data_IF_999770064823
#
_entry.id   IF_999770064823
#
_cell.length_a   1.000
_cell.length_b   1.000
_cell.length_c   1.000
_cell.angle_alpha   90.00
_cell.angle_beta   90.00
_cell.angle_gamma   90.00
#
_symmetry.space_group_name_H-M   'P 1'
#
loop_
_entity.id
_entity.type
_entity.pdbx_description
1 polymer ?
#
# COMPACT_ATOMS: atom_id res chain seq x y z
N UNK A 1 60.07 -21.48 12.62
CA UNK A 1 58.84 -22.62 11.59
C UNK A 1 58.21 -20.74 12.12
N UNK A 2 57.97 -19.94 10.89
CA UNK A 2 56.97 -18.41 10.81
C UNK A 2 56.60 -18.58 9.09
N UNK A 3 56.92 -19.57 8.61
CA UNK A 3 56.74 -19.97 7.00
C UNK A 3 54.86 -20.54 6.64
N UNK A 4 54.76 -20.64 7.35
CA UNK A 4 53.16 -21.69 7.38
C UNK A 4 52.30 -20.23 7.20
N UNK A 5 51.98 -19.51 8.49
CA UNK A 5 50.94 -18.37 8.26
C UNK A 5 50.90 -17.52 6.74
N UNK A 6 51.90 -17.37 6.16
CA UNK A 6 51.68 -16.42 4.39
C UNK A 6 50.75 -16.95 3.72
N UNK A 7 51.16 -18.38 3.44
CA UNK A 7 50.54 -19.07 2.40
C UNK A 7 48.81 -18.70 2.66
N UNK A 8 47.96 -19.20 3.85
CA UNK A 8 46.73 -19.37 4.86
C UNK A 8 46.03 -18.07 3.94
N UNK A 9 46.37 -16.32 4.24
CA UNK A 9 46.28 -15.19 3.80
C UNK A 9 45.56 -15.47 2.32
N UNK A 10 46.98 -15.93 1.65
CA UNK A 10 47.44 -15.30 0.08
C UNK A 10 46.03 -16.19 -0.57
N UNK A 11 45.83 -17.75 -0.21
CA UNK A 11 44.67 -18.81 -0.48
C UNK A 11 43.32 -18.06 -0.64
N UNK A 12 42.98 -17.16 1.25
CA UNK A 12 41.72 -16.60 1.49
C UNK A 12 41.61 -15.01 0.38
N UNK A 13 42.10 -14.92 -0.24
CA UNK A 13 42.21 -13.19 -1.01
C UNK A 13 42.17 -14.05 -2.37
N UNK A 14 42.33 -14.94 -2.90
CA UNK A 14 42.08 -15.93 -4.32
C UNK A 14 40.76 -16.00 -4.21
N UNK A 15 40.15 -16.70 -3.33
CA UNK A 15 38.57 -17.74 -3.07
C UNK A 15 37.71 -16.01 -3.06
N UNK A 16 38.29 -15.16 -2.45
CA UNK A 16 37.46 -14.00 -2.35
C UNK A 16 36.66 -13.32 -3.66
N UNK A 17 38.08 -13.37 -4.76
CA UNK A 17 37.84 -12.61 -5.79
C UNK A 17 37.06 -13.26 -7.12
N UNK A 18 36.97 -14.79 -6.91
CA UNK A 18 36.41 -15.71 -8.00
C UNK A 18 35.06 -15.58 -7.56
N UNK A 19 34.58 -15.67 -6.26
CA UNK A 19 33.21 -15.59 -6.04
C UNK A 19 32.59 -13.78 -6.33
N UNK A 20 33.28 -12.93 -6.31
CA UNK A 20 32.82 -11.68 -6.97
C UNK A 20 32.82 -11.36 -8.46
N UNK A 21 33.38 -12.34 -9.06
CA UNK A 21 33.28 -12.61 -11.00
C UNK A 21 32.21 -13.68 -11.25
N UNK A 22 31.76 -14.39 -10.71
CA UNK A 22 30.29 -15.36 -10.55
C UNK A 22 29.25 -14.67 -10.28
N UNK A 23 29.17 -13.84 -9.29
CA UNK A 23 28.11 -13.12 -9.38
C UNK A 23 27.90 -11.75 -10.16
N UNK A 24 29.09 -11.30 -10.70
CA UNK A 24 28.55 -9.97 -12.15
C UNK A 24 28.60 -10.75 -13.63
N UNK A 25 28.89 -12.08 -13.58
CA UNK A 25 28.57 -12.23 -14.79
C UNK A 25 27.56 -13.14 -14.65
N UNK A 26 26.93 -13.81 -13.78
CA UNK A 26 25.12 -13.63 -13.30
C UNK A 26 24.39 -12.91 -13.51
N UNK A 27 24.99 -10.96 -13.59
CA UNK A 27 23.78 -10.30 -14.03
C UNK A 27 23.67 -9.56 -15.04
N UNK A 28 24.48 -10.30 -16.10
CA UNK A 28 24.93 -10.36 -17.68
C UNK A 28 24.88 -11.22 -18.87
N UNK A 29 23.66 -11.69 -18.83
CA UNK A 29 23.56 -12.59 -20.22
C UNK A 29 22.73 -14.28 -19.66
N UNK A 30 21.33 -13.58 -19.88
CA UNK A 30 20.45 -14.82 -19.83
C UNK A 30 19.68 -15.21 -18.62
N UNK A 31 18.68 -15.19 -18.51
CA UNK A 31 16.83 -15.95 -19.42
C UNK A 31 16.68 -17.09 -18.99
N UNK A 32 14.92 -16.68 -18.65
CA UNK A 32 14.24 -17.61 -18.68
C UNK A 32 14.21 -18.20 -16.55
N UNK A 33 13.34 -17.48 -16.35
CA UNK A 33 11.78 -17.52 -15.67
C UNK A 33 11.91 -18.73 -15.17
N UNK A 34 11.23 -18.70 -13.93
CA UNK A 34 10.50 -19.29 -12.82
C UNK A 34 11.06 -20.74 -12.82
N UNK A 35 11.32 -21.06 -11.35
CA UNK A 35 10.21 -21.81 -10.48
C UNK A 35 11.18 -22.03 -9.04
N UNK A 36 10.71 -20.85 -8.09
CA UNK A 36 10.56 -21.43 -6.73
C UNK A 36 9.89 -20.48 -6.19
N UNK A 37 9.42 -19.18 -6.74
CA UNK A 37 8.43 -18.75 -6.00
C UNK A 37 6.70 -19.68 -6.22
N UNK A 38 7.29 -20.61 -5.68
CA UNK A 38 5.45 -21.20 -5.37
C UNK A 38 5.02 -19.63 -4.37
N UNK A 39 4.20 -19.08 -5.32
CA UNK A 39 4.06 -17.92 -4.35
C UNK A 39 2.83 -17.89 -3.49
N UNK A 40 2.87 -17.43 -2.08
CA UNK A 40 1.94 -17.49 -1.08
C UNK A 40 0.65 -17.12 -1.86
N UNK A 41 0.71 -16.18 -3.15
CA UNK A 41 -0.19 -16.12 -3.98
C UNK A 41 -1.30 -16.67 -4.73
N UNK A 42 -0.40 -17.83 -5.00
CA UNK A 42 -1.44 -19.09 -5.29
C UNK A 42 -1.25 -20.12 -4.45
N UNK A 43 -0.99 -19.87 -3.04
CA UNK A 43 -1.87 -20.32 -2.18
C UNK A 43 -3.21 -19.66 -1.44
N UNK A 44 -3.35 -17.80 -1.61
CA UNK A 44 -4.61 -17.50 -1.70
C UNK A 44 -5.35 -17.26 -2.57
N UNK A 45 -4.81 -17.83 -3.94
CA UNK A 45 -5.72 -18.22 -5.28
C UNK A 45 -6.61 -19.19 -5.27
N UNK A 46 -6.43 -20.39 -4.78
CA UNK A 46 -6.72 -21.69 -4.39
C UNK A 46 -7.79 -21.39 -3.10
N UNK A 47 -7.39 -20.89 -1.97
CA UNK A 47 -8.43 -20.62 -0.58
C UNK A 47 -9.97 -19.40 -1.45
N UNK A 48 -9.57 -18.68 -2.23
CA UNK A 48 -10.24 -17.49 -2.05
C UNK A 48 -11.50 -17.34 -3.58
N UNK A 49 -11.73 -18.71 -4.46
CA UNK A 49 -11.70 -18.84 -5.68
C UNK A 49 -13.69 -19.22 -5.63
N UNK A 50 -13.90 -19.03 -4.32
CA UNK A 50 -15.50 -18.86 -4.16
C UNK A 50 -16.44 -17.64 -4.33
N UNK A 51 -16.11 -16.91 -4.85
CA UNK A 51 -16.66 -15.22 -4.51
C UNK A 51 -16.62 -14.88 -6.09
N UNK A 52 -17.76 -14.47 -6.75
CA UNK A 52 -17.18 -14.24 -7.91
C UNK A 52 -17.27 -12.32 -7.80
N UNK A 53 -17.17 -11.68 -6.68
CA UNK A 53 -16.90 -10.36 -5.98
C UNK A 53 -15.66 -10.46 -6.12
N UNK A 54 -14.92 -10.74 -5.47
CA UNK A 54 -13.56 -10.73 -5.78
C UNK A 54 -12.97 -11.06 -6.76
N UNK A 55 -13.29 -11.91 -7.80
CA UNK A 55 -12.75 -11.51 -9.56
C UNK A 55 -13.22 -10.31 -9.95
N UNK A 56 -14.34 -9.52 -9.91
CA UNK A 56 -14.33 -8.39 -10.17
C UNK A 56 -13.70 -7.25 -9.82
N UNK A 57 -13.01 -7.80 -8.21
CA UNK A 57 -11.51 -6.63 -7.59
C UNK A 57 -10.08 -7.38 -8.44
N UNK A 58 -9.73 -8.12 -8.89
CA UNK A 58 -8.64 -8.38 -9.07
C UNK A 58 -8.70 -8.17 -10.95
N UNK A 59 -9.61 -8.28 -11.39
CA UNK A 59 -9.84 -7.88 -13.00
C UNK A 59 -9.54 -6.29 -13.41
N UNK A 60 -9.75 -5.51 -11.90
CA UNK A 60 -9.57 -3.97 -12.00
C UNK A 60 -8.48 -3.58 -11.99
N UNK A 61 -7.57 -4.23 -12.44
CA UNK A 61 -5.66 -4.24 -11.92
C UNK A 61 -5.77 -3.48 -13.28
N UNK A 62 -5.65 -1.93 -13.44
CA UNK A 62 -5.04 -1.10 -14.51
C UNK A 62 -4.20 -0.48 -14.30
N UNK A 63 -2.78 -1.18 -14.75
CA UNK A 63 -1.77 -0.59 -14.41
C UNK A 63 -1.91 1.09 -14.11
N UNK A 64 -1.49 1.29 -12.63
CA UNK A 64 -1.15 3.13 -12.81
C UNK A 64 -0.21 2.94 -13.45
N UNK A 65 -0.07 3.81 -14.42
CA UNK A 65 1.24 4.17 -15.71
C UNK A 65 1.93 4.66 -14.65
N UNK A 66 3.36 4.39 -14.87
CA UNK A 66 4.70 4.72 -13.79
C UNK A 66 4.66 6.20 -13.86
N UNK A 67 4.45 6.77 -14.90
CA UNK A 67 4.41 8.38 -14.88
C UNK A 67 3.27 8.79 -14.26
N UNK A 68 2.01 8.23 -13.94
CA UNK A 68 1.17 8.44 -13.01
C UNK A 68 1.80 8.99 -11.19
N UNK A 69 2.41 7.85 -11.42
CA UNK A 69 2.91 8.12 -9.50
C UNK A 69 3.98 8.46 -9.76
N UNK A 70 4.76 8.64 -10.66
CA UNK A 70 5.93 9.99 -10.71
C UNK A 70 5.50 11.57 -10.92
N UNK A 71 4.26 11.61 -11.12
CA UNK A 71 3.76 13.07 -11.24
C UNK A 71 3.16 13.13 -10.06
N UNK A 72 2.33 12.23 -9.73
CA UNK A 72 2.45 12.43 -7.70
C UNK A 72 2.94 12.62 -6.65
N UNK A 73 4.37 12.31 -6.90
CA UNK A 73 5.26 11.90 -6.47
C UNK A 73 6.24 13.78 -6.17
N UNK A 74 6.08 14.30 -7.68
CA UNK A 74 6.56 15.38 -7.86
C UNK A 74 5.59 16.37 -7.67
N UNK A 75 4.49 16.24 -7.07
CA UNK A 75 3.29 16.99 -7.00
C UNK A 75 3.66 17.41 -5.51
N UNK A 76 3.91 16.37 -4.28
CA UNK A 76 4.30 16.48 -3.32
C UNK A 76 5.47 17.06 -2.84
N UNK A 77 6.38 17.02 -3.98
CA UNK A 77 7.47 17.77 -3.81
C UNK A 77 7.25 19.09 -4.16
N UNK A 78 6.39 19.66 -4.97
CA UNK A 78 6.68 21.05 -5.30
C UNK A 78 5.21 21.65 -4.08
N UNK A 79 4.06 20.97 -3.42
CA UNK A 79 3.10 21.29 -2.87
C UNK A 79 3.26 20.43 -2.10
N UNK A 80 4.40 20.66 -0.94
CA UNK A 80 4.27 19.84 0.15
C UNK A 80 2.63 19.90 1.30
N UNK A 81 2.37 21.22 1.73
CA UNK A 81 1.15 21.20 2.39
C UNK A 81 -0.29 20.71 1.69
N UNK A 82 -0.35 20.71 0.45
CA UNK A 82 -1.21 20.52 0.05
C UNK A 82 -1.86 18.77 0.17
N UNK A 83 -2.89 18.22 1.46
CA UNK A 83 -3.56 16.92 1.50
C UNK A 83 -3.47 16.54 0.38
N UNK A 84 -4.63 17.31 -0.45
CA UNK A 84 -5.42 16.20 -1.55
C UNK A 84 -4.18 15.64 -2.30
N UNK A 85 -3.13 16.04 -3.03
CA UNK A 85 -1.50 15.71 -3.26
C UNK A 85 -1.03 14.34 -2.79
N UNK A 86 -1.13 14.43 -1.20
CA UNK A 86 -0.88 13.08 -0.74
C UNK A 86 -1.67 12.37 -0.47
N UNK A 87 -2.76 12.62 -0.44
CA UNK A 87 -4.32 11.59 -0.93
C UNK A 87 -4.14 10.51 -2.43
N UNK A 88 -4.16 11.51 -2.88
CA UNK A 88 -3.86 11.02 -4.60
C UNK A 88 -2.67 10.45 -4.75
N UNK A 89 -0.80 10.46 -3.74
CA UNK A 89 -0.50 9.57 -4.47
C UNK A 89 -0.28 8.06 -3.61
N UNK A 90 -0.95 8.31 -2.23
CA UNK A 90 -2.06 7.29 -1.61
C UNK A 90 -2.62 6.16 -2.80
N UNK A 91 -3.50 6.75 -3.05
CA UNK A 91 -4.31 6.34 -3.92
C UNK A 91 -3.56 5.37 -5.22
N UNK A 92 -2.89 5.93 -5.20
CA UNK A 92 -1.50 5.68 -6.54
C UNK A 92 -1.25 4.06 -6.78
N UNK A 93 -0.27 4.55 -4.93
CA UNK A 93 0.84 3.44 -4.50
C UNK A 93 -0.65 2.38 -3.83
N UNK A 94 -1.50 2.52 -3.53
CA UNK A 94 -2.74 1.30 -3.06
C UNK A 94 -3.23 0.91 -4.44
N UNK A 95 -3.12 1.33 -5.36
CA UNK A 95 -3.80 0.67 -6.56
C UNK A 95 -2.10 -0.03 -7.62
N UNK A 96 -1.17 0.15 -7.66
CA UNK A 96 -0.08 0.13 -7.72
C UNK A 96 0.68 -1.10 -6.95
N UNK A 97 0.26 -1.25 -5.78
CA UNK A 97 0.05 -2.35 -4.96
C UNK A 97 1.66 -1.85 -4.15
N UNK A 98 2.25 -0.93 -4.35
CA UNK A 98 3.49 -0.15 -3.73
C UNK A 98 3.37 -0.04 -1.93
N UNK A 99 3.01 -0.73 -1.40
CA UNK A 99 2.94 -0.35 0.00
C UNK A 99 4.35 -0.63 1.06
N UNK A 100 4.97 0.45 0.41
CA UNK A 100 6.05 0.78 1.38
C UNK A 100 5.87 1.71 2.61
N UNK A 101 7.11 2.33 2.99
CA UNK A 101 6.54 3.44 3.88
C UNK A 101 6.31 4.56 2.90
N UNK A 102 6.55 4.87 2.17
CA UNK A 102 6.16 5.75 1.45
C UNK A 102 4.90 6.06 1.13
N UNK A 103 3.89 4.95 0.83
CA UNK A 103 2.86 4.61 1.15
C UNK A 103 2.30 4.76 2.25
N UNK A 104 2.63 5.01 3.46
CA UNK A 104 2.34 4.78 4.63
C UNK A 104 2.47 6.62 5.21
N UNK A 105 3.90 7.06 4.54
CA UNK A 105 4.11 8.64 4.77
C UNK A 105 3.09 9.33 3.64
N UNK A 106 2.37 9.19 2.88
CA UNK A 106 1.66 9.65 1.98
C UNK A 106 -0.02 9.72 2.94
N UNK A 107 -0.37 8.64 3.07
CA UNK A 107 -1.40 8.63 4.29
C UNK A 107 -1.31 9.39 5.03
N UNK A 108 -0.60 9.39 6.18
CA UNK A 108 -0.28 10.24 7.21
C UNK A 108 -0.22 11.46 6.96
N UNK A 109 0.40 12.21 6.00
CA UNK A 109 0.33 13.38 5.52
C UNK A 109 -1.01 14.26 4.84
N UNK A 110 -1.72 13.59 4.04
CA UNK A 110 -2.64 13.70 3.35
C UNK A 110 -3.68 13.57 4.94
N UNK A 111 -3.91 13.06 5.96
CA UNK A 111 -4.88 13.05 7.11
C UNK A 111 -3.99 14.40 7.75
N UNK A 112 -2.64 14.88 8.17
CA UNK A 112 -1.93 15.72 8.43
C UNK A 112 -2.65 17.21 7.64
N UNK A 113 -2.62 17.34 6.76
CA UNK A 113 -2.62 18.52 5.92
C UNK A 113 -4.20 18.40 5.35
N UNK A 114 -5.09 17.66 5.81
CA UNK A 114 -6.50 17.67 4.99
C UNK A 114 -7.38 17.01 6.15
N UNK A 115 -7.23 16.98 7.67
CA UNK A 115 -7.83 16.11 8.56
C UNK A 115 -9.53 16.43 8.18
N UNK A 116 -9.82 17.51 7.98
CA UNK A 116 -11.50 17.86 7.79
C UNK A 116 -11.93 18.16 6.47
N UNK A 117 -10.71 18.11 5.89
CA UNK A 117 -11.84 18.07 3.69
C UNK A 117 -12.16 16.72 3.83
N UNK A 118 -13.89 16.98 3.65
CA UNK A 118 -14.36 15.70 2.76
C UNK A 118 -14.54 15.37 1.93
N UNK A 119 -13.29 16.18 0.87
CA UNK A 119 -13.38 15.14 -0.47
C UNK A 119 -12.19 14.50 -0.27
N UNK A 120 -10.91 15.06 0.19
CA UNK A 120 -9.69 14.33 0.49
C UNK A 120 -10.33 12.90 1.42
N UNK A 121 -10.65 13.15 2.41
CA UNK A 121 -11.35 12.12 3.63
C UNK A 121 -12.30 11.01 2.87
N UNK A 122 -12.91 11.54 1.83
CA UNK A 122 -13.81 10.44 0.96
C UNK A 122 -12.70 9.49 0.04
N UNK A 123 -12.01 10.28 -0.51
CA UNK A 123 -10.86 9.46 -1.63
C UNK A 123 -9.97 8.63 -0.51
N UNK A 124 -9.88 9.15 0.42
CA UNK A 124 -8.60 8.01 1.20
C UNK A 124 -9.59 6.49 1.88
N UNK A 125 -10.53 7.08 2.56
CA UNK A 125 -11.57 5.99 2.85
C UNK A 125 -12.09 5.15 1.47
N UNK A 126 -12.55 5.57 0.48
CA UNK A 126 -12.98 4.79 -1.05
C UNK A 126 -11.28 4.32 -1.50
N UNK A 127 -10.22 4.86 -1.45
CA UNK A 127 -9.06 4.28 -1.66
C UNK A 127 -9.19 2.97 -0.79
N UNK A 128 -8.71 3.39 0.59
CA UNK A 128 -8.66 2.35 1.66
C UNK A 128 -9.86 0.67 1.66
N UNK A 129 -11.42 1.41 1.02
CA UNK A 129 -12.02 0.03 1.24
C UNK A 129 -11.75 -0.83 -0.61
N UNK A 130 -11.14 -0.05 -1.10
CA UNK A 130 -10.45 -0.87 -2.57
C UNK A 130 -9.16 -1.22 -2.19
N UNK A 131 -8.52 -0.85 -1.47
CA UNK A 131 -6.92 -1.65 -1.21
C UNK A 131 -6.83 -2.74 0.12
N UNK A 132 -8.03 -2.80 0.69
CA UNK A 132 -8.07 -3.03 2.07
C UNK A 132 -7.67 -4.32 2.08
N UNK A 133 -7.78 -5.60 1.52
CA UNK A 133 -6.95 -6.72 1.60
C UNK A 133 -5.39 -6.58 1.74
N UNK A 134 -4.89 -5.87 0.83
CA UNK A 134 -3.60 -5.68 0.63
C UNK A 134 -2.79 -4.82 2.01
N UNK A 135 -3.81 -4.11 2.18
CA UNK A 135 -2.89 -2.86 3.00
C UNK A 135 -2.35 -3.58 4.20
N UNK A 136 -1.23 -2.77 4.96
CA UNK A 136 -1.07 -2.89 6.29
C UNK A 136 -1.91 -2.26 7.35
N UNK A 137 -1.62 -3.54 8.63
CA UNK A 137 -2.65 -2.90 9.79
C UNK A 137 -2.38 -1.77 10.20
N UNK A 138 -1.57 -1.02 10.37
CA UNK A 138 -1.12 0.59 10.85
C UNK A 138 -2.26 1.13 9.91
N UNK A 139 -2.06 1.30 8.74
CA UNK A 139 -2.50 1.92 7.46
C UNK A 139 -3.89 1.73 7.77
N UNK A 140 -4.51 0.54 7.77
CA UNK A 140 -5.96 -0.18 8.13
C UNK A 140 -7.07 0.97 9.13
N UNK A 141 -5.89 1.04 10.14
CA UNK A 141 -6.54 1.55 11.39
C UNK A 141 -6.91 2.92 11.14
N UNK A 142 -5.67 3.54 10.46
CA UNK A 142 -5.82 5.25 10.57
C UNK A 142 -6.99 5.34 9.31
N UNK A 143 -7.18 4.27 8.28
CA UNK A 143 -8.50 4.73 7.36
C UNK A 143 -9.89 4.43 8.63
N UNK A 144 -9.92 3.20 9.09
CA UNK A 144 -10.99 3.52 10.51
C UNK A 144 -11.14 4.95 11.08
N UNK A 145 -9.94 5.20 11.15
CA UNK A 145 -10.37 6.41 12.23
C UNK A 145 -10.89 7.88 11.06
N UNK A 146 -10.28 7.82 10.01
CA UNK A 146 -10.76 8.59 9.15
C UNK A 146 -12.29 8.59 8.52
N UNK A 147 -12.52 7.07 8.66
CA UNK A 147 -14.20 7.00 7.98
C UNK A 147 -15.02 7.74 9.18
N UNK A 148 -14.39 7.43 10.38
CA UNK A 148 -15.23 7.90 11.65
C UNK A 148 -15.32 9.20 12.05
N UNK A 149 -13.70 10.22 11.35
CA UNK A 149 -14.37 11.20 11.24
C UNK A 149 -14.50 11.95 9.94
N UNK A 150 -14.56 11.00 9.45
CA UNK A 150 -16.07 11.34 8.04
C UNK A 150 -17.10 11.73 8.20
N UNK A 151 -17.61 10.37 9.38
CA UNK A 151 -18.99 10.47 9.53
C UNK A 151 -19.38 11.81 10.12
N UNK A 152 -18.72 11.72 11.24
CA UNK A 152 -18.78 12.92 12.28
C UNK A 152 -18.81 14.28 11.77
N UNK A 153 -18.34 14.86 10.50
CA UNK A 153 -18.62 15.66 9.63
C UNK A 153 -19.66 16.43 9.62
N UNK A 154 -19.37 17.83 9.83
CA UNK A 154 -20.48 18.62 9.85
C UNK A 154 -21.28 19.18 8.32
N UNK A 155 -19.98 18.46 7.35
CA UNK A 155 -20.09 18.81 6.35
C UNK A 155 -21.36 18.29 5.67
N UNK A 156 -22.38 19.24 5.63
CA UNK A 156 -23.34 18.13 4.63
C UNK A 156 -23.49 17.86 3.28
N UNK A 157 -22.65 18.58 2.77
CA UNK A 157 -22.38 18.15 1.17
C UNK A 157 -21.73 16.47 1.25
N UNK A 158 -22.71 15.85 0.45
CA UNK A 158 -22.49 14.07 -0.16
C UNK A 158 -22.35 13.50 1.07
N UNK A 159 -23.10 14.14 2.62
CA UNK A 159 -23.30 13.10 3.73
C UNK A 159 -23.47 12.10 3.70
N UNK A 160 -25.00 11.46 2.35
CA UNK A 160 -25.61 10.69 2.77
C UNK A 160 -24.79 9.28 1.87
N UNK A 161 -24.01 10.03 1.12
CA UNK A 161 -23.31 8.96 -0.01
C UNK A 161 -21.73 8.15 0.81
N UNK A 162 -21.19 9.60 2.07
CA UNK A 162 -20.47 9.01 2.55
C UNK A 162 -20.57 7.66 3.99
N UNK A 163 -22.21 7.76 4.45
CA UNK A 163 -22.63 7.32 5.10
C UNK A 163 -23.03 5.66 4.05
N UNK A 164 -23.51 5.87 3.15
CA UNK A 164 -23.64 4.81 2.10
C UNK A 164 -22.11 4.06 1.85
N UNK A 165 -20.95 4.60 1.62
CA UNK A 165 -19.84 4.30 1.07
C UNK A 165 -19.74 3.10 2.53
N UNK A 166 -19.35 3.80 3.79
CA UNK A 166 -19.23 3.23 5.40
C UNK A 166 -19.84 2.01 4.95
N UNK A 167 -21.23 2.06 5.33
CA UNK A 167 -22.25 1.11 4.96
C UNK A 167 -22.01 0.07 4.41
N UNK A 168 -22.04 0.00 3.04
CA UNK A 168 -22.02 -0.98 1.90
C UNK A 168 -20.63 -1.46 1.72
N UNK A 169 -19.78 -0.65 2.39
CA UNK A 169 -18.08 -1.51 2.42
C UNK A 169 -18.16 -2.45 3.92
N UNK A 170 -18.78 -2.51 4.55
CA UNK A 170 -18.70 -3.31 6.17
C UNK A 170 -17.91 -2.46 6.75
N UNK A 171 -17.76 -1.60 6.66
CA UNK A 171 -16.61 -1.02 7.50
C UNK A 171 -17.49 -0.05 9.10
N UNK A 172 -18.54 -0.38 8.80
CA UNK A 172 -19.37 0.26 10.03
C UNK A 172 -19.57 -0.18 11.13
N UNK A 173 -19.22 -1.54 11.26
CA UNK A 173 -18.60 -2.20 13.02
C UNK A 173 -17.62 -1.77 13.21
N UNK A 174 -16.35 -1.49 12.31
CA UNK A 174 -15.00 -1.55 12.81
C UNK A 174 -15.40 0.24 13.10
N UNK A 175 -15.58 1.22 12.39
CA UNK A 175 -15.82 2.61 12.75
C UNK A 175 -16.64 2.98 14.26
N UNK A 176 -17.74 2.16 14.30
CA UNK A 176 -18.55 2.04 15.61
C UNK A 176 -17.83 1.43 16.74
N UNK A 177 -16.37 0.98 16.74
CA UNK A 177 -15.73 0.55 17.86
C UNK A 177 -14.80 1.71 17.89
N UNK A 178 -14.39 2.63 16.78
CA UNK A 178 -13.63 4.01 17.15
C UNK A 178 -13.93 4.84 17.74
N UNK A 179 -15.46 5.28 17.22
CA UNK A 179 -16.13 6.44 17.77
C UNK A 179 -17.56 6.06 17.52
N UNK A 180 -18.54 6.30 18.50
CA UNK A 180 -19.69 6.56 18.15
C UNK A 180 -20.19 7.44 17.23
N UNK A 181 -21.31 6.62 16.46
CA UNK A 181 -22.17 7.61 15.23
C UNK A 181 -23.37 6.81 15.64
N UNK A 182 -24.33 8.07 15.32
CA UNK A 182 -25.60 7.91 14.97
C UNK A 182 -26.26 6.56 14.39
N UNK A 183 -25.28 6.16 13.47
CA UNK A 183 -25.51 4.83 12.54
C UNK A 183 -25.06 3.31 13.24
N UNK A 184 -24.66 3.54 14.53
CA UNK A 184 -24.00 2.63 15.46
C UNK A 184 -24.97 2.19 16.25
N UNK A 185 -26.04 2.74 16.40
CA UNK A 185 -27.45 1.89 17.12
C UNK A 185 -28.18 1.26 16.26
N UNK A 186 -28.05 0.98 14.91
CA UNK A 186 -28.39 0.27 13.68
C UNK A 186 -28.30 -0.77 13.29
N UNK A 187 -26.57 -1.20 13.77
CA UNK A 187 -25.84 -2.02 13.55
C UNK A 187 -25.85 -3.26 14.64
#
# INVERSE_FOLDING_TARGET
MRFVFGALLVFSLWQSSTILFAATMLRIHGGAEDESSVSQITLAREADNRNPKVLGWLVRYDPVLADRLRTARELTKLEPFLGSAWANLFELKLASRELDGEAELALAQAVEFSPYDPIVQEQLVRAGVAGWLAMPPNMRRTLIAVAADMLNSKASHRASVRRELVRDSGWLPLVCKERTHTMCSDS
#
